data_IF_391869681638
#
_entry.id   IF_391869681638
#
_cell.length_a   1.000
_cell.length_b   1.000
_cell.length_c   1.000
_cell.angle_alpha   90.00
_cell.angle_beta   90.00
_cell.angle_gamma   90.00
#
_symmetry.space_group_name_H-M   'P 1'
#
loop_
_entity.id
_entity.type
_entity.pdbx_description
1 polymer ?
#
# COMPACT_ATOMS: atom_id res chain seq x y z
N UNK A 1 -32.35 8.45 22.75
CA UNK A 1 -33.31 7.50 22.57
C UNK A 1 -32.73 6.96 20.76
N UNK A 2 -33.24 5.95 20.52
CA UNK A 2 -33.02 5.03 19.49
C UNK A 2 -31.99 5.64 18.40
N UNK A 3 -31.23 6.19 18.93
CA UNK A 3 -29.87 6.05 18.17
C UNK A 3 -28.67 5.17 17.60
N UNK A 4 -29.29 4.17 18.70
CA UNK A 4 -28.66 3.22 18.00
C UNK A 4 -28.73 2.27 16.88
N UNK A 5 -29.89 2.42 16.66
CA UNK A 5 -29.86 1.63 14.89
C UNK A 5 -29.97 2.59 13.88
N UNK A 6 -28.89 3.84 14.26
CA UNK A 6 -28.80 5.28 13.26
C UNK A 6 -28.35 4.77 12.27
N UNK A 7 -27.29 3.68 12.20
CA UNK A 7 -26.10 3.85 11.29
C UNK A 7 -26.84 2.82 10.38
N UNK A 8 -26.72 3.73 8.96
CA UNK A 8 -26.77 3.52 7.91
C UNK A 8 -25.75 3.61 7.52
N UNK A 9 -25.36 2.80 5.85
CA UNK A 9 -24.33 3.21 4.97
C UNK A 9 -23.95 4.93 4.71
N UNK A 10 -24.97 5.19 4.81
CA UNK A 10 -24.93 6.28 4.21
C UNK A 10 -24.24 7.62 4.89
N UNK A 11 -24.13 7.07 6.11
CA UNK A 11 -23.66 7.92 7.65
C UNK A 11 -22.13 7.29 8.04
N UNK A 12 -21.33 6.33 7.15
CA UNK A 12 -20.95 5.37 7.25
C UNK A 12 -18.89 6.35 6.83
N UNK A 13 -19.12 7.48 5.62
CA UNK A 13 -18.11 8.16 5.63
C UNK A 13 -18.12 9.01 6.95
N UNK A 14 -19.12 10.25 7.51
CA UNK A 14 -19.39 10.66 8.63
C UNK A 14 -18.87 9.96 9.62
N UNK A 15 -19.11 8.37 10.06
CA UNK A 15 -18.46 7.83 11.26
C UNK A 15 -16.86 7.72 11.17
N UNK A 16 -16.02 7.90 9.76
CA UNK A 16 -14.99 7.13 9.65
C UNK A 16 -14.43 8.66 9.66
N UNK A 17 -14.68 9.47 9.30
CA UNK A 17 -14.49 10.83 9.28
C UNK A 17 -14.05 11.11 11.52
N UNK A 18 -14.87 10.94 11.67
CA UNK A 18 -14.81 11.11 13.41
C UNK A 18 -13.74 10.04 13.46
N UNK A 19 -13.50 8.92 13.68
CA UNK A 19 -12.37 8.25 13.83
C UNK A 19 -11.16 8.66 13.44
N UNK A 20 -11.04 8.96 12.52
CA UNK A 20 -9.91 9.96 12.00
C UNK A 20 -9.60 11.28 12.75
N UNK A 21 -10.05 11.54 13.27
CA UNK A 21 -10.11 13.06 14.42
C UNK A 21 -9.66 12.46 15.26
N UNK A 22 -10.30 11.38 15.87
CA UNK A 22 -9.58 10.83 17.21
C UNK A 22 -8.81 9.95 17.81
N UNK A 23 -8.37 9.46 16.82
CA UNK A 23 -7.04 8.53 16.08
C UNK A 23 -5.72 8.59 15.68
N UNK A 24 -4.67 8.70 16.48
CA UNK A 24 -3.26 9.20 15.85
C UNK A 24 -3.11 7.75 15.04
N UNK A 25 -2.66 7.94 13.92
CA UNK A 25 -1.75 6.91 13.45
C UNK A 25 -3.12 6.13 12.58
N UNK A 26 -3.94 6.19 12.77
CA UNK A 26 -5.46 5.20 12.19
C UNK A 26 -5.97 6.09 11.02
N UNK A 27 -5.79 7.44 11.13
CA UNK A 27 -6.05 8.25 9.36
C UNK A 27 -5.48 7.59 8.13
N UNK A 28 -4.38 7.47 8.22
CA UNK A 28 -3.47 6.90 6.87
C UNK A 28 -3.99 5.66 6.62
N UNK A 29 -4.29 4.68 7.58
CA UNK A 29 -4.91 3.49 7.50
C UNK A 29 -6.20 3.50 6.50
N UNK A 30 -7.01 4.40 7.29
CA UNK A 30 -8.43 4.61 6.68
C UNK A 30 -8.93 5.33 5.45
N UNK A 31 -7.54 6.25 5.21
CA UNK A 31 -7.54 7.07 4.08
C UNK A 31 -7.07 6.18 3.17
N UNK A 32 -6.11 5.11 3.04
CA UNK A 32 -5.74 3.57 2.21
C UNK A 32 -6.93 3.00 1.87
N UNK A 33 -7.21 2.72 2.76
CA UNK A 33 -9.16 2.16 2.74
C UNK A 33 -9.95 2.39 2.01
N UNK A 34 -9.74 3.70 1.93
CA UNK A 34 -10.68 4.86 1.18
C UNK A 34 -10.53 5.05 -0.11
N UNK A 35 -8.76 4.95 -0.54
CA UNK A 35 -8.84 5.29 -1.40
C UNK A 35 -8.89 4.06 -2.50
N UNK A 36 -9.03 2.83 -1.80
CA UNK A 36 -8.68 1.82 -3.04
C UNK A 36 -10.07 1.33 -3.08
N UNK A 37 -11.41 2.12 -2.16
CA UNK A 37 -12.59 1.99 -2.85
C UNK A 37 -13.27 3.34 -3.80
N UNK A 38 -12.73 4.33 -3.75
CA UNK A 38 -13.13 5.24 -4.30
C UNK A 38 -12.17 6.07 -5.59
N UNK A 39 -10.73 5.59 -5.46
CA UNK A 39 -10.02 6.34 -6.07
C UNK A 39 -9.32 5.25 -7.33
N UNK A 40 -8.68 5.83 -8.04
CA UNK A 40 -7.81 4.75 -8.89
C UNK A 40 -6.98 3.69 -8.37
N UNK A 41 -6.78 2.87 -8.71
CA UNK A 41 -5.73 1.64 -7.95
C UNK A 41 -4.78 1.12 -8.94
N UNK A 42 -4.49 2.67 -9.43
CA UNK A 42 -3.11 2.74 -9.64
C UNK A 42 -1.95 3.25 -8.87
N UNK A 43 -0.84 2.30 -8.82
CA UNK A 43 -0.43 1.00 -9.77
C UNK A 43 -1.42 -0.28 -9.15
N UNK A 44 -1.94 -1.21 -9.89
CA UNK A 44 -2.34 -2.27 -9.39
C UNK A 44 -1.01 -3.19 -8.43
N UNK A 45 -1.56 -3.73 -7.69
CA UNK A 45 -0.69 -4.76 -6.98
C UNK A 45 -1.17 -5.81 -6.17
N UNK A 46 -0.29 -6.93 -5.77
CA UNK A 46 -1.06 -7.89 -5.31
C UNK A 46 0.19 -7.66 -3.56
N UNK A 47 -0.62 -8.08 -2.62
CA UNK A 47 -0.24 -8.30 -1.64
C UNK A 47 0.40 -10.10 -1.13
N UNK A 48 0.74 -10.40 -1.10
CA UNK A 48 0.66 -11.98 -0.67
C UNK A 48 1.70 -12.54 0.67
N UNK A 49 0.61 -13.32 1.50
CA UNK A 49 0.87 -13.53 2.99
C UNK A 49 1.67 -14.95 2.64
N UNK A 50 3.44 -15.11 2.32
CA UNK A 50 3.82 -16.38 2.65
C UNK A 50 4.27 -17.06 3.49
N UNK A 51 4.10 -16.79 4.80
CA UNK A 51 3.67 -17.89 5.96
C UNK A 51 3.83 -16.50 7.30
N UNK A 52 2.96 -16.94 8.27
CA UNK A 52 2.95 -15.90 9.55
C UNK A 52 3.96 -15.20 9.75
N UNK A 53 5.33 -14.53 9.51
CA UNK A 53 6.88 -13.88 9.47
C UNK A 53 6.89 -13.11 8.03
N UNK A 54 6.61 -13.27 6.60
CA UNK A 54 6.82 -13.27 5.59
C UNK A 54 6.07 -12.38 4.90
N UNK A 55 5.56 -11.47 4.47
CA UNK A 55 5.01 -11.44 2.82
C UNK A 55 5.77 -10.35 1.89
N UNK A 56 5.23 -10.40 0.94
CA UNK A 56 5.72 -9.86 -0.76
C UNK A 56 4.59 -9.32 -0.91
N UNK A 57 4.64 -8.00 -1.53
CA UNK A 57 4.00 -6.97 -2.30
C UNK A 57 5.04 -7.08 -3.63
N UNK A 58 3.85 -7.15 -4.08
CA UNK A 58 4.03 -7.00 -6.14
C UNK A 58 3.05 -6.07 -6.34
N UNK A 59 4.18 -5.04 -7.24
CA UNK A 59 3.78 -3.82 -7.72
C UNK A 59 3.48 -3.72 -9.56
N UNK A 60 2.78 -3.82 -10.57
CA UNK A 60 2.99 -3.64 -11.79
C UNK A 60 3.24 -2.69 -11.95
N UNK A 61 4.46 -2.18 -12.45
CA UNK A 61 5.10 -1.03 -12.75
C UNK A 61 5.83 -0.87 -14.57
N UNK A 62 4.98 -2.03 -15.69
CA UNK A 62 5.29 -1.99 -16.41
C UNK A 62 5.71 -0.09 -17.37
N UNK A 63 6.70 -0.33 -17.99
CA UNK A 63 7.03 1.19 -18.77
C UNK A 63 7.82 1.32 -17.66
N UNK A 64 7.62 1.46 -16.23
CA UNK A 64 9.22 2.74 -15.38
C UNK A 64 10.05 1.62 -15.84
N UNK A 65 11.59 2.83 -15.64
CA UNK A 65 12.85 2.32 -15.44
C UNK A 65 13.36 2.43 -13.84
N UNK A 66 14.24 1.62 -13.66
CA UNK A 66 14.39 2.00 -12.14
C UNK A 66 14.79 2.60 -11.43
N UNK A 67 15.28 3.41 -11.95
CA UNK A 67 15.42 5.16 -11.72
C UNK A 67 14.68 5.99 -11.59
N UNK A 68 13.05 5.46 -12.04
CA UNK A 68 11.87 6.46 -12.22
C UNK A 68 11.16 5.60 -10.73
N UNK A 69 11.70 4.65 -10.10
CA UNK A 69 10.58 4.45 -8.59
C UNK A 69 11.63 4.50 -7.78
N UNK A 70 11.07 5.04 -6.41
CA UNK A 70 11.85 5.12 -5.08
C UNK A 70 10.85 3.86 -4.54
N UNK A 71 11.59 3.38 -3.33
CA UNK A 71 11.13 2.28 -2.18
C UNK A 71 11.52 2.67 -0.89
N UNK A 72 11.49 3.52 0.16
CA UNK A 72 11.69 3.70 1.30
C UNK A 72 10.45 3.74 1.97
N UNK A 73 10.94 3.52 3.83
CA UNK A 73 10.30 3.39 4.92
C UNK A 73 10.59 4.46 5.78
N UNK A 74 9.15 5.13 6.65
CA UNK A 74 9.46 6.43 7.23
C UNK A 74 8.34 6.35 8.15
N UNK A 75 8.51 6.50 9.26
CA UNK A 75 7.71 6.36 10.73
C UNK A 75 6.76 5.69 10.15
N UNK A 76 6.69 4.42 9.50
CA UNK A 76 6.12 3.09 10.02
C UNK A 76 5.14 2.75 8.83
N UNK A 77 5.79 3.82 7.92
CA UNK A 77 5.10 3.26 6.36
C UNK A 77 5.76 3.36 5.41
N UNK A 78 5.38 2.20 4.65
CA UNK A 78 5.96 1.82 3.40
C UNK A 78 5.81 2.97 2.04
N UNK A 79 6.47 3.45 1.91
CA UNK A 79 6.27 4.24 0.59
C UNK A 79 6.75 3.80 -1.07
N UNK A 80 5.73 3.94 -1.53
CA UNK A 80 6.34 3.46 -3.57
C UNK A 80 6.09 4.57 -4.35
N UNK A 81 6.95 5.42 -4.67
CA UNK A 81 6.87 6.61 -5.49
C UNK A 81 7.20 6.11 -7.11
N UNK A 82 6.87 6.65 -7.82
CA UNK A 82 6.92 6.26 -9.12
C UNK A 82 6.66 7.98 -9.56
N UNK A 83 7.92 8.50 -10.97
CA UNK A 83 8.07 9.83 -11.18
C UNK A 83 8.28 9.37 -13.12
N UNK A 84 7.23 9.28 -13.90
CA UNK A 84 7.17 9.59 -15.30
C UNK A 84 6.88 10.64 -15.66
N UNK A 85 7.86 10.98 -16.22
CA UNK A 85 7.55 12.41 -17.80
C UNK A 85 6.40 12.26 -18.40
N UNK A 86 6.05 13.11 -18.84
CA UNK A 86 5.09 13.00 -19.91
C UNK A 86 5.92 13.13 -21.57
N UNK A 87 5.26 12.02 -21.88
CA UNK A 87 6.10 11.66 -23.01
C UNK A 87 5.04 11.92 -24.27
N UNK A 88 5.46 12.73 -25.66
CA UNK A 88 4.31 13.18 -26.45
C UNK A 88 4.34 11.48 -27.23
N UNK A 89 3.10 11.11 -27.67
CA UNK A 89 2.89 10.03 -28.33
C UNK A 89 3.14 10.31 -29.87
N UNK A 90 3.50 9.80 -30.92
CA UNK A 90 3.22 10.19 -32.07
C UNK A 90 2.20 9.66 -32.93
N UNK A 91 0.71 10.18 -32.46
CA UNK A 91 -0.30 9.97 -33.00
C UNK A 91 -1.29 10.07 -32.15
N UNK A 92 -2.49 9.32 -32.05
CA UNK A 92 -3.48 10.07 -31.22
C UNK A 92 -3.65 7.92 -30.65
N UNK A 93 -3.99 8.11 -29.58
CA UNK A 93 -4.49 6.59 -29.02
C UNK A 93 -5.94 6.22 -28.98
N UNK A 94 -5.93 5.35 -29.79
CA UNK A 94 -7.47 4.94 -30.54
C UNK A 94 -8.24 3.89 -28.90
N UNK A 95 -7.36 3.51 -28.01
CA UNK A 95 -6.98 3.01 -26.75
C UNK A 95 -6.09 3.25 -25.81
N UNK A 96 -6.55 3.79 -24.79
CA UNK A 96 -5.83 4.00 -23.93
C UNK A 96 -6.17 3.44 -22.56
N UNK A 97 -5.04 1.96 -22.27
CA UNK A 97 -5.26 0.83 -21.06
C UNK A 97 -4.20 0.97 -20.30
N UNK A 98 -3.44 1.26 -20.97
CA UNK A 98 -1.91 1.28 -19.65
C UNK A 98 -1.49 2.92 -19.22
N UNK A 99 -1.98 3.15 -18.16
CA UNK A 99 -1.35 4.08 -17.57
C UNK A 99 0.01 4.40 -16.84
N UNK A 100 0.24 5.04 -17.37
CA UNK A 100 2.12 5.29 -17.42
C UNK A 100 1.90 6.87 -16.62
N UNK A 101 1.67 7.31 -15.38
CA UNK A 101 2.10 8.29 -14.61
C UNK A 101 2.71 7.87 -13.33
N UNK A 102 3.05 9.42 -12.88
CA UNK A 102 3.59 9.16 -11.17
C UNK A 102 2.67 8.77 -10.36
N UNK A 103 2.85 8.41 -8.84
CA UNK A 103 2.50 7.65 -8.55
C UNK A 103 3.04 7.99 -7.14
N UNK A 104 2.48 8.24 -5.84
CA UNK A 104 2.57 7.97 -4.51
C UNK A 104 1.81 7.20 -4.21
N UNK A 105 1.95 5.22 -3.35
CA UNK A 105 1.83 4.89 -2.60
C UNK A 105 2.05 4.53 -1.11
N UNK A 106 1.14 4.74 -0.25
CA UNK A 106 1.58 4.38 1.04
C UNK A 106 1.05 3.53 1.90
N UNK A 107 1.70 2.37 2.59
CA UNK A 107 1.24 1.46 3.29
C UNK A 107 1.89 1.25 4.52
N UNK A 108 0.62 1.15 5.26
CA UNK A 108 1.64 1.21 7.07
C UNK A 108 1.52 -0.11 7.42
N UNK A 109 3.10 0.02 7.94
CA UNK A 109 3.27 -1.37 8.08
C UNK A 109 3.66 -1.46 9.76
N UNK A 110 3.59 -2.40 10.64
CA UNK A 110 3.73 -2.61 11.92
C UNK A 110 5.01 -2.65 11.95
N UNK A 111 5.53 -1.99 13.59
CA UNK A 111 6.97 -1.55 14.04
C UNK A 111 7.70 -2.95 13.91
N UNK A 112 7.53 -3.74 13.93
CA UNK A 112 7.63 -5.18 13.61
C UNK A 112 8.03 -5.86 12.37
N UNK A 113 7.72 -4.95 11.58
CA UNK A 113 7.85 -5.31 10.28
C UNK A 113 9.46 -4.34 9.45
N UNK A 114 9.85 -5.20 8.55
CA UNK A 114 10.79 -4.60 7.92
C UNK A 114 11.08 -4.81 6.61
N UNK A 115 11.79 -4.17 5.73
CA UNK A 115 11.90 -4.39 4.19
C UNK A 115 13.28 -5.36 4.01
N UNK A 116 13.11 -6.50 3.77
CA UNK A 116 13.61 -7.56 3.33
C UNK A 116 15.09 -7.69 2.32
N UNK A 117 14.37 -7.09 0.78
CA UNK A 117 14.38 -7.14 0.24
C UNK A 117 13.76 -6.45 -1.02
N UNK A 118 13.87 -5.64 -1.94
CA UNK A 118 13.78 -4.95 -3.20
C UNK A 118 14.11 -5.55 -4.56
N UNK A 119 13.38 -6.14 -5.53
CA UNK A 119 13.76 -6.35 -6.78
C UNK A 119 13.10 -5.51 -7.96
N UNK A 120 13.15 -5.48 -8.84
CA UNK A 120 12.80 -4.42 -9.78
C UNK A 120 13.13 -5.42 -11.43
N UNK A 121 11.95 -6.23 -11.79
CA UNK A 121 12.61 -6.97 -13.12
C UNK A 121 10.85 -7.29 -13.76
N UNK A 122 11.31 -7.38 -15.00
CA UNK A 122 10.32 -7.37 -16.20
C UNK A 122 9.08 -6.64 -15.45
N UNK A 123 9.14 -5.59 -15.63
CA UNK A 123 7.90 -4.51 -14.87
C UNK A 123 7.34 -4.58 -13.73
N UNK A 124 7.96 -5.51 -13.01
CA UNK A 124 7.41 -6.07 -11.63
C UNK A 124 8.03 -5.38 -10.57
N UNK A 125 7.76 -5.04 -9.68
CA UNK A 125 7.78 -4.04 -8.48
C UNK A 125 7.90 -5.49 -7.44
N UNK A 126 8.77 -6.01 -6.40
CA UNK A 126 8.49 -6.93 -5.52
C UNK A 126 9.25 -6.70 -4.42
N UNK A 127 8.85 -6.29 -3.20
CA UNK A 127 9.27 -5.91 -1.91
C UNK A 127 8.89 -7.23 -0.83
N UNK A 128 9.94 -7.64 -0.45
CA UNK A 128 10.11 -8.56 0.35
C UNK A 128 9.65 -7.99 1.89
N UNK A 129 8.86 -8.53 2.35
CA UNK A 129 8.55 -7.78 4.01
C UNK A 129 8.88 -8.88 4.98
N UNK A 130 9.55 -8.81 6.44
CA UNK A 130 9.47 -9.53 6.92
C UNK A 130 9.30 -8.91 8.48
N UNK A 131 8.79 -9.85 8.96
CA UNK A 131 8.27 -9.66 11.09
C UNK A 131 9.86 -9.58 12.11
N UNK A 132 10.36 -8.78 12.26
CA UNK A 132 11.53 -9.19 13.59
C UNK A 132 10.45 -10.06 15.12
N UNK A 133 10.80 -10.88 15.11
CA UNK A 133 10.65 -11.74 16.04
C UNK A 133 11.58 -11.58 17.38
N UNK A 134 11.11 -11.15 18.15
CA UNK A 134 11.90 -10.68 19.07
C UNK A 134 11.99 -12.03 20.23
N UNK A 135 13.08 -12.23 20.48
CA UNK A 135 13.75 -13.48 20.98
C UNK A 135 12.81 -14.34 22.05
N UNK A 136 12.08 -13.48 22.83
CA UNK A 136 11.21 -13.43 23.81
C UNK A 136 10.16 -14.50 23.08
N UNK A 137 9.97 -14.14 22.14
CA UNK A 137 8.49 -14.50 21.47
C UNK A 137 8.77 -15.55 20.88
N UNK A 138 10.10 -16.01 20.64
CA UNK A 138 10.65 -17.28 19.71
C UNK A 138 10.19 -18.51 20.32
N UNK A 139 9.37 -19.57 19.90
CA UNK A 139 8.66 -20.80 20.43
C UNK A 139 10.23 -21.65 21.60
N UNK A 140 9.65 -21.81 22.37
CA UNK A 140 10.62 -22.43 23.64
C UNK A 140 9.93 -23.56 24.19
N UNK A 141 10.24 -25.00 23.61
CA UNK A 141 9.68 -25.72 24.29
C UNK A 141 10.73 -26.22 25.55
N UNK A 142 9.89 -26.01 26.73
CA UNK A 142 9.82 -26.43 28.40
C UNK A 142 9.83 -28.13 28.43
N UNK A 143 9.25 -28.57 27.67
CA UNK A 143 8.96 -30.73 27.92
C UNK A 143 8.95 -31.03 25.94
#
# INVERSE_FOLDING_TARGET
MGTLARYHAANLPDLLEKINRNSIGLDDYLNRFWDDTTSSNYPPYNLIQVNNVESRLEIALAGFKKDEVSVYTEFGKLYVQGKKEESEVDGEFVHKGLAQRSFTRVWTISDDTEVRGVEFTDGLLLVQLGKIVPEHHTRKDYL
#
